data_IF_392364776414
#
_entry.id   IF_392364776414
#
_cell.length_a   1.000
_cell.length_b   1.000
_cell.length_c   1.000
_cell.angle_alpha   90.00
_cell.angle_beta   90.00
_cell.angle_gamma   90.00
#
_symmetry.space_group_name_H-M   'P 1'
#
loop_
_entity.id
_entity.type
_entity.pdbx_description
1 polymer ?
#
# COMPACT_ATOMS: atom_id res chain seq x y z
N UNK A 1 -9.01 29.49 1.42
CA UNK A 1 -7.73 28.97 1.41
C UNK A 1 -7.40 27.87 1.11
N UNK A 2 -6.24 27.75 0.66
CA UNK A 2 -6.16 26.15 0.62
C UNK A 2 -5.18 25.58 1.87
N UNK A 3 -5.61 24.49 2.15
CA UNK A 3 -5.09 23.35 3.47
C UNK A 3 -3.54 23.42 3.29
N UNK A 4 -2.97 23.43 2.53
CA UNK A 4 -1.51 22.92 2.34
C UNK A 4 -0.62 24.45 1.40
N UNK A 5 -0.01 25.18 2.22
CA UNK A 5 0.69 26.16 1.23
C UNK A 5 2.20 25.89 1.40
N UNK A 6 3.04 24.81 2.19
CA UNK A 6 4.24 24.48 1.21
C UNK A 6 4.74 22.83 1.48
N UNK A 7 5.80 23.09 0.49
CA UNK A 7 6.26 21.96 0.45
C UNK A 7 6.79 20.93 1.48
N UNK A 8 6.83 21.44 2.68
CA UNK A 8 7.24 20.60 3.89
C UNK A 8 5.39 20.54 4.82
N UNK A 9 4.45 21.06 4.27
CA UNK A 9 3.40 20.89 4.72
C UNK A 9 2.27 19.51 3.83
N UNK A 10 2.88 19.55 2.60
CA UNK A 10 2.53 18.49 1.65
C UNK A 10 3.19 17.19 1.84
N UNK A 11 4.44 17.36 2.23
CA UNK A 11 5.20 16.28 2.32
C UNK A 11 4.55 15.43 3.98
N UNK A 12 4.39 15.95 4.96
CA UNK A 12 3.61 16.22 6.12
C UNK A 12 2.17 15.36 5.63
N UNK A 13 1.48 15.86 5.15
CA UNK A 13 -0.27 15.10 4.43
C UNK A 13 0.06 13.88 3.88
N UNK A 14 1.52 13.93 3.03
CA UNK A 14 1.32 13.05 2.18
C UNK A 14 2.33 11.31 3.51
N UNK A 15 2.66 11.66 4.02
CA UNK A 15 3.41 10.64 5.02
C UNK A 15 2.72 10.45 5.50
N UNK A 16 1.29 11.00 6.41
CA UNK A 16 0.43 10.90 7.07
C UNK A 16 -0.38 10.01 6.36
N UNK A 17 -1.10 10.72 5.12
CA UNK A 17 -1.56 9.65 4.39
C UNK A 17 -1.45 7.83 4.25
N UNK A 18 0.13 7.81 3.45
CA UNK A 18 0.49 6.93 3.66
C UNK A 18 0.58 6.17 4.63
N UNK A 19 0.72 6.52 5.81
CA UNK A 19 0.58 5.63 7.39
C UNK A 19 -0.44 5.37 7.50
N UNK A 20 -1.20 6.11 7.93
CA UNK A 20 -2.88 5.37 7.87
C UNK A 20 -3.45 4.43 6.36
N UNK A 21 -2.70 4.21 5.35
CA UNK A 21 -2.97 3.64 4.62
C UNK A 21 -2.14 2.15 4.82
N UNK A 22 -0.93 2.30 5.10
CA UNK A 22 -0.13 0.92 5.58
C UNK A 22 -1.07 0.76 7.09
N UNK A 23 -1.62 1.35 7.86
CA UNK A 23 -2.84 0.76 9.02
C UNK A 23 -4.07 0.29 8.48
N UNK A 24 -4.18 0.80 7.71
CA UNK A 24 -5.65 0.07 7.25
C UNK A 24 -4.78 -1.31 6.09
N UNK A 25 -3.82 -1.66 5.32
CA UNK A 25 -2.83 -3.05 5.60
C UNK A 25 -2.68 -3.58 6.19
N UNK A 26 -2.34 -3.30 7.14
CA UNK A 26 -1.92 -4.39 8.28
C UNK A 26 -3.18 -5.36 9.05
N UNK A 27 -4.28 -3.68 8.87
CA UNK A 27 -5.47 -4.55 9.86
C UNK A 27 -6.52 -5.47 8.65
N UNK A 28 -6.78 -5.42 7.46
CA UNK A 28 -7.46 -5.88 6.33
C UNK A 28 -6.52 -7.17 5.50
N UNK A 29 -5.18 -6.99 5.24
CA UNK A 29 -5.07 -8.23 4.37
C UNK A 29 -4.71 -9.93 5.32
N UNK A 30 -4.61 -9.89 6.52
CA UNK A 30 -4.89 -10.68 7.29
C UNK A 30 -6.59 -11.83 6.29
N UNK A 31 -7.47 -10.97 6.33
CA UNK A 31 -8.75 -11.28 5.84
C UNK A 31 -8.66 -11.57 4.55
N UNK A 32 -8.24 -10.77 3.91
CA UNK A 32 -8.01 -11.41 2.36
C UNK A 32 -7.28 -12.17 1.97
N UNK A 33 -6.40 -12.39 2.91
CA UNK A 33 -5.29 -13.88 3.05
C UNK A 33 -6.39 -14.93 3.24
N UNK A 34 -7.31 -14.82 3.58
CA UNK A 34 -7.85 -16.05 4.28
C UNK A 34 -9.35 -16.23 3.60
N UNK A 35 -9.53 -15.23 2.24
CA UNK A 35 -10.61 -15.86 1.33
C UNK A 35 -9.65 -15.86 0.05
N UNK A 36 -8.85 -16.17 -0.51
CA UNK A 36 -7.55 -16.80 -1.30
C UNK A 36 -7.14 -18.49 -1.48
N UNK A 37 -7.83 -19.01 -2.47
CA UNK A 37 -8.02 -20.50 -2.38
C UNK A 37 -6.33 -20.73 -3.14
N UNK A 38 -5.50 -20.04 -3.96
CA UNK A 38 -4.21 -19.97 -4.65
C UNK A 38 -3.04 -20.02 -3.23
N UNK A 39 -2.34 -21.32 -2.76
CA UNK A 39 -1.60 -21.00 -1.78
C UNK A 39 -0.41 -19.58 -2.27
N UNK A 40 -0.18 -19.74 -3.47
CA UNK A 40 0.99 -18.58 -3.60
C UNK A 40 0.72 -17.34 -3.37
N UNK A 41 -0.65 -16.74 -4.01
CA UNK A 41 -1.30 -16.13 -3.47
C UNK A 41 -1.42 -15.20 -1.98
N UNK A 42 -1.19 -16.75 -1.35
CA UNK A 42 -1.72 -16.51 0.09
C UNK A 42 -0.37 -16.36 0.71
N UNK A 43 0.95 -16.26 0.35
CA UNK A 43 2.29 -16.03 0.84
C UNK A 43 2.17 -14.66 -0.09
N UNK A 44 2.28 -14.43 -0.78
CA UNK A 44 2.46 -13.00 -1.78
C UNK A 44 1.74 -12.19 -0.72
N UNK A 45 0.19 -12.35 0.23
CA UNK A 45 -0.13 -11.27 0.81
C UNK A 45 -0.17 -11.33 2.04
N UNK A 46 0.51 -12.44 2.25
CA UNK A 46 1.39 -12.57 3.97
C UNK A 46 2.40 -11.95 4.03
N UNK A 47 3.06 -12.07 2.97
CA UNK A 47 4.69 -11.18 3.38
C UNK A 47 4.53 -9.94 3.30
N UNK A 48 3.28 -9.48 1.78
CA UNK A 48 2.68 -8.13 2.33
C UNK A 48 2.19 -7.49 3.48
N UNK A 49 1.35 -8.17 3.95
CA UNK A 49 0.90 -7.58 5.51
C UNK A 49 2.30 -7.04 6.29
N UNK A 50 3.15 -7.96 6.54
CA UNK A 50 4.56 -8.36 7.03
C UNK A 50 5.28 -7.21 6.45
N UNK A 51 5.18 -6.40 5.28
CA UNK A 51 5.78 -5.62 4.82
C UNK A 51 5.27 -4.16 4.85
N UNK A 52 3.58 -4.26 5.12
CA UNK A 52 3.10 -3.09 4.95
C UNK A 52 3.37 -2.17 6.77
N UNK A 53 3.60 -3.66 7.43
CA UNK A 53 4.02 -3.47 9.34
C UNK A 53 5.30 -2.81 9.22
N UNK A 54 6.25 -3.42 8.62
CA UNK A 54 7.60 -2.56 8.54
C UNK A 54 7.08 -1.30 8.15
N UNK A 55 6.90 -0.68 6.85
CA UNK A 55 6.84 0.69 6.47
C UNK A 55 5.69 1.36 7.09
N UNK A 56 4.56 1.10 7.84
CA UNK A 56 4.08 1.71 8.83
C UNK A 56 4.91 2.09 9.84
N UNK A 57 6.21 1.58 10.30
CA UNK A 57 6.65 1.75 11.38
C UNK A 57 7.61 2.72 11.05
N UNK A 58 8.31 2.65 9.00
CA UNK A 58 9.08 3.66 9.14
C UNK A 58 8.45 4.83 8.16
N UNK A 59 7.17 4.94 8.13
CA UNK A 59 6.31 6.51 7.71
C UNK A 59 6.22 6.90 9.56
N UNK A 60 5.89 6.41 10.62
CA UNK A 60 5.80 6.83 11.65
C UNK A 60 6.83 7.41 12.02
N UNK A 61 8.40 6.67 12.07
CA UNK A 61 9.27 7.57 12.36
C UNK A 61 9.75 8.59 10.81
N UNK A 62 9.26 9.03 10.00
CA UNK A 62 9.50 9.91 9.07
C UNK A 62 8.51 11.44 9.55
N UNK A 63 7.69 10.63 9.65
CA UNK A 63 6.34 11.85 10.81
C UNK A 63 7.52 12.23 11.61
N UNK A 64 7.47 11.99 12.39
CA UNK A 64 8.02 12.38 13.83
C UNK A 64 9.12 13.35 13.50
N UNK A 65 9.91 12.64 12.69
CA UNK A 65 11.34 13.71 12.24
C UNK A 65 10.71 14.65 11.55
N UNK A 66 9.66 14.72 10.99
CA UNK A 66 8.87 16.43 10.52
C UNK A 66 8.24 16.82 11.68
N UNK A 67 8.08 16.87 13.03
CA UNK A 67 7.68 17.48 14.02
C UNK A 67 5.87 17.26 13.66
N UNK A 68 5.47 16.08 13.53
CA UNK A 68 4.29 15.81 12.77
C UNK A 68 3.16 15.35 13.98
N UNK A 69 2.68 15.46 14.24
CA UNK A 69 1.87 14.69 15.37
C UNK A 69 0.83 13.43 14.38
N UNK A 70 0.26 12.46 14.87
CA UNK A 70 -0.61 11.33 14.04
C UNK A 70 -1.86 12.07 13.59
N UNK A 71 -2.04 12.54 12.48
CA UNK A 71 -3.25 12.87 11.83
C UNK A 71 -4.68 11.46 11.99
N UNK A 72 -6.09 11.81 12.58
CA UNK A 72 -6.56 10.88 12.28
C UNK A 72 -7.77 10.91 10.97
N UNK A 73 -7.24 11.35 10.04
CA UNK A 73 -7.82 11.44 8.51
C UNK A 73 -7.39 10.09 7.82
N UNK A 74 -8.41 9.64 7.71
CA UNK A 74 -8.17 8.32 6.87
C UNK A 74 -7.95 8.65 5.52
N UNK A 75 -6.70 7.26 4.88
CA UNK A 75 -6.40 7.20 3.68
C UNK A 75 -7.67 6.77 2.97
N UNK A 76 -8.35 7.77 1.75
CA UNK A 76 -9.47 7.48 1.30
C UNK A 76 -9.64 6.49 0.22
N UNK A 77 -7.85 6.21 -0.67
CA UNK A 77 -7.81 5.59 -1.87
C UNK A 77 -7.58 4.30 -1.61
N UNK A 78 -6.77 4.27 -0.46
CA UNK A 78 -6.16 2.49 0.02
C UNK A 78 -7.37 1.96 0.51
N UNK A 79 -8.53 2.72 1.37
CA UNK A 79 -9.10 2.12 1.70
C UNK A 79 -10.36 1.69 1.08
N UNK A 80 -10.51 2.58 -0.08
CA UNK A 80 -11.73 2.53 -1.06
C UNK A 80 -11.04 0.77 -1.89
N UNK A 81 -9.74 0.92 -2.02
CA UNK A 81 -8.84 -0.26 -2.65
C UNK A 81 -9.49 -1.82 -2.00
N UNK A 82 -8.83 -1.54 -0.65
CA UNK A 82 -9.52 -2.77 0.16
C UNK A 82 -10.99 -2.77 0.69
N UNK A 83 -11.29 -2.02 0.36
CA UNK A 83 -13.20 -2.30 0.37
C UNK A 83 -13.50 -3.09 -0.68
N UNK A 84 -12.63 -3.31 -2.27
CA UNK A 84 -13.23 -3.70 -3.39
C UNK A 84 -12.68 -5.04 -2.82
N UNK A 85 -11.43 -5.25 -2.34
CA UNK A 85 -11.12 -6.45 -2.13
C UNK A 85 -11.81 -7.20 -1.19
N UNK A 86 -12.44 -6.45 -0.16
CA UNK A 86 -13.46 -7.40 0.64
C UNK A 86 -14.70 -7.68 0.46
N UNK A 87 -15.14 -6.68 -0.80
CA UNK A 87 -16.09 -6.79 -1.42
C UNK A 87 -15.78 -8.53 -2.60
N UNK A 88 -14.79 -8.08 -2.87
CA UNK A 88 -14.11 -9.75 -3.85
C UNK A 88 -14.46 -11.14 -3.08
N UNK A 89 -14.25 -11.11 -1.83
CA UNK A 89 -14.34 -11.81 -1.21
C UNK A 89 -15.81 -12.55 -0.78
N UNK A 90 -16.72 -11.35 -0.57
CA UNK A 90 -18.19 -11.95 -0.60
C UNK A 90 -18.95 -12.26 -1.15
N UNK A 91 -18.60 -11.59 -2.44
CA UNK A 91 -19.90 -11.96 -4.01
C UNK A 91 -18.95 -12.45 -5.06
N UNK A 92 -17.98 -13.13 -5.03
CA UNK A 92 -17.38 -13.92 -5.97
C UNK A 92 -17.07 -14.86 -5.02
N UNK A 93 -17.52 -16.58 -5.63
CA UNK A 93 -17.57 -17.80 -5.66
C UNK A 93 -15.92 -18.17 -5.22
N UNK A 94 -15.60 -18.87 -4.09
CA UNK A 94 -14.29 -19.44 -3.82
C UNK A 94 -13.83 -20.34 -4.89
N UNK A 95 -12.45 -20.13 -5.04
CA UNK A 95 -11.62 -21.03 -6.75
C UNK A 95 -11.39 -19.32 -7.40
N UNK A 96 -10.63 -19.85 -8.95
CA UNK A 96 -9.87 -19.22 -9.51
C UNK A 96 -10.06 -17.61 -10.15
N UNK A 97 -11.93 -17.60 -10.05
CA UNK A 97 -11.61 -16.30 -10.25
C UNK A 97 -12.37 -15.16 -8.97
N UNK A 98 -12.47 -15.70 -8.27
CA UNK A 98 -11.96 -14.77 -7.01
C UNK A 98 -10.60 -14.21 -6.56
N UNK A 99 -9.86 -15.86 -6.71
CA UNK A 99 -8.21 -15.32 -6.68
C UNK A 99 -7.28 -14.15 -7.86
N UNK A 100 -7.90 -14.20 -8.95
CA UNK A 100 -7.98 -13.28 -10.08
C UNK A 100 -8.31 -11.85 -9.68
N UNK A 101 -9.50 -12.12 -9.14
CA UNK A 101 -10.29 -10.03 -8.77
C UNK A 101 -9.69 -10.15 -7.48
N UNK A 102 -9.42 -10.76 -6.62
CA UNK A 102 -7.93 -10.36 -5.24
C UNK A 102 -6.73 -9.97 -5.75
N UNK A 103 -6.20 -10.53 -6.58
CA UNK A 103 -5.20 -10.04 -7.46
C UNK A 103 -4.96 -8.68 -8.05
N UNK A 104 -5.91 -8.31 -9.04
CA UNK A 104 -6.05 -7.32 -9.41
C UNK A 104 -6.42 -6.32 -8.31
N UNK A 105 -7.55 -6.27 -7.05
CA UNK A 105 -7.77 -5.59 -6.50
C UNK A 105 -6.16 -5.08 -5.38
N UNK A 106 -5.56 -6.13 -5.02
CA UNK A 106 -4.09 -5.81 -4.44
C UNK A 106 -2.85 -4.80 -4.99
N UNK A 107 -2.96 -5.36 -6.61
CA UNK A 107 -2.39 -4.55 -7.52
C UNK A 107 -2.55 -3.09 -7.73
N UNK A 108 -4.17 -2.57 -7.87
CA UNK A 108 -4.47 -1.63 -7.61
C UNK A 108 -4.05 -0.64 -6.28
N UNK A 109 -3.80 -1.04 -5.07
CA UNK A 109 -3.67 -0.74 -4.01
C UNK A 109 -2.12 -0.61 -4.19
N UNK A 110 -1.10 -1.69 -4.71
CA UNK A 110 0.70 -1.48 -4.91
C UNK A 110 0.65 -0.17 -5.62
N UNK A 111 0.31 0.16 -6.72
CA UNK A 111 0.34 1.08 -7.75
C UNK A 111 -0.30 2.05 -7.10
N UNK A 112 -0.99 2.39 -6.64
CA UNK A 112 -1.68 3.66 -5.47
C UNK A 112 0.06 4.13 -4.10
N UNK A 113 0.13 2.91 -3.69
CA UNK A 113 1.25 3.07 -2.81
C UNK A 113 1.86 3.86 -3.53
N UNK A 114 3.09 3.01 -4.36
CA UNK A 114 4.11 3.44 -5.00
C UNK A 114 3.84 5.24 -5.67
N UNK A 115 2.71 5.25 -6.21
CA UNK A 115 2.89 6.75 -7.21
C UNK A 115 3.01 7.70 -5.37
N UNK A 116 2.22 7.10 -4.46
CA UNK A 116 1.80 8.34 -3.22
C UNK A 116 3.23 8.40 -2.69
N UNK A 117 4.47 7.07 -2.53
CA UNK A 117 5.69 7.03 -2.08
C UNK A 117 6.41 8.00 -3.27
N UNK A 118 6.30 7.67 -4.59
CA UNK A 118 7.43 8.74 -5.25
C UNK A 118 6.92 10.43 -5.43
N UNK A 119 5.62 10.03 -5.13
CA UNK A 119 5.59 11.86 -4.54
C UNK A 119 6.06 12.23 -3.43
N UNK A 120 6.17 11.41 -1.99
CA UNK A 120 6.32 12.20 -1.00
C UNK A 120 8.23 11.84 -0.90
N UNK A 121 8.79 10.86 -1.81
CA UNK A 121 10.20 11.11 -2.18
C UNK A 121 10.21 12.20 -3.10
N UNK A 122 10.03 12.92 -3.90
CA UNK A 122 10.23 14.19 -4.75
C UNK A 122 10.02 14.91 -3.84
N UNK A 123 9.40 15.14 -2.62
CA UNK A 123 9.26 16.06 -1.73
C UNK A 123 10.14 16.38 -0.33
N UNK A 124 10.65 14.97 0.29
CA UNK A 124 11.92 15.00 0.35
C UNK A 124 13.57 15.25 -0.12
N UNK A 125 13.43 14.96 -1.71
CA UNK A 125 14.53 15.43 -2.23
C UNK A 125 14.36 16.63 -2.34
N UNK A 126 13.31 17.47 -1.98
CA UNK A 126 13.46 18.76 -2.89
C UNK A 126 13.48 19.60 -1.72
N UNK A 127 13.54 19.05 -0.25
CA UNK A 127 13.78 19.57 1.23
C UNK A 127 15.38 19.35 1.47
N UNK A 128 16.06 18.85 0.66
CA UNK A 128 17.17 18.41 1.45
C UNK A 128 17.11 17.16 2.32
N UNK A 129 15.91 16.54 2.57
CA UNK A 129 15.79 15.25 3.08
C UNK A 129 16.22 14.38 3.31
N UNK A 130 17.74 13.79 2.98
CA UNK A 130 18.38 12.30 2.70
C UNK A 130 17.82 11.52 3.56
N UNK A 131 18.03 10.81 4.24
CA UNK A 131 17.48 9.78 5.00
C UNK A 131 15.77 9.51 4.88
N UNK A 132 15.10 10.29 4.70
CA UNK A 132 13.79 10.26 4.42
C UNK A 132 13.72 9.76 2.74
N UNK A 133 14.47 10.36 2.19
CA UNK A 133 14.43 10.19 0.48
C UNK A 133 14.35 8.50 0.92
N UNK A 134 16.26 7.86 1.34
CA UNK A 134 16.19 6.94 0.57
C UNK A 134 15.40 5.80 1.31
N UNK A 135 14.64 5.92 2.76
CA UNK A 135 13.74 5.07 3.25
C UNK A 135 12.55 5.09 2.16
N UNK A 136 12.36 6.50 1.81
CA UNK A 136 10.91 6.21 1.00
C UNK A 136 11.30 5.89 -1.30
N UNK A 137 12.59 5.68 -1.33
CA UNK A 137 12.88 4.61 -2.29
C UNK A 137 12.85 3.85 -1.89
N UNK A 138 13.58 2.77 -1.09
CA UNK A 138 13.05 1.59 -0.76
C UNK A 138 12.07 1.18 -0.68
N UNK A 139 11.00 2.24 -0.33
CA UNK A 139 9.03 1.65 -0.41
C UNK A 139 8.64 1.75 -1.78
N UNK A 140 9.55 2.41 -2.56
CA UNK A 140 8.84 2.95 -4.21
C UNK A 140 9.32 0.81 -4.85
N UNK A 141 10.89 0.87 -4.19
CA UNK A 141 10.88 -0.63 -4.88
C UNK A 141 10.77 -1.65 -4.44
N UNK A 142 10.43 -1.62 -3.33
CA UNK A 142 9.28 -3.17 -2.41
C UNK A 142 8.02 -2.38 -3.17
N UNK A 143 7.16 -1.90 -3.48
CA UNK A 143 5.80 -1.73 -4.03
C UNK A 143 5.97 -1.80 -5.30
N UNK A 144 7.03 -1.97 -6.36
CA UNK A 144 6.78 -2.48 -7.19
C UNK A 144 7.72 -3.91 -7.42
N UNK A 145 8.26 -4.45 -6.66
CA UNK A 145 8.69 -5.58 -6.59
C UNK A 145 6.97 -6.78 -6.21
N UNK A 146 6.73 -5.98 -5.21
CA UNK A 146 5.20 -6.79 -4.47
C UNK A 146 3.78 -6.97 -6.06
N UNK A 147 4.38 -5.57 -6.69
CA UNK A 147 3.19 -5.87 -8.08
C UNK A 147 3.86 -6.53 -8.96
N UNK A 148 4.93 -6.97 -9.34
CA UNK A 148 5.07 -7.46 -9.87
C UNK A 148 5.58 -9.16 -9.86
N UNK A 149 5.44 -9.53 -8.34
CA UNK A 149 5.07 -10.78 -8.38
C UNK A 149 3.41 -11.02 -7.93
N UNK A 150 2.07 -9.90 -7.91
CA UNK A 150 1.21 -10.30 -7.87
C UNK A 150 0.77 -10.20 -9.83
N UNK A 151 1.22 -9.57 -10.19
CA UNK A 151 1.21 -9.94 -11.78
C UNK A 151 1.49 -10.55 -12.56
N UNK A 152 2.47 -11.62 -11.84
CA UNK A 152 3.34 -12.51 -12.62
C UNK A 152 1.84 -14.13 -11.91
N UNK A 153 1.45 -13.98 -10.41
CA UNK A 153 1.04 -14.40 -10.27
C UNK A 153 -0.99 -14.22 -10.66
N UNK A 154 -1.23 -13.15 -11.23
CA UNK A 154 -2.48 -13.25 -12.03
C UNK A 154 -2.35 -13.94 -13.49
N UNK A 155 -1.38 -13.63 -14.20
CA UNK A 155 -0.91 -14.21 -15.50
C UNK A 155 -1.20 -15.68 -15.30
N UNK A 156 -0.50 -16.46 -13.91
CA UNK A 156 -0.80 -17.91 -13.85
C UNK A 156 -2.07 -18.61 -13.81
N UNK A 157 -2.62 -17.43 -12.59
CA UNK A 157 -4.21 -17.94 -12.43
C UNK A 157 -4.77 -18.16 -14.39
N UNK A 158 -4.79 -17.16 -14.51
CA UNK A 158 -5.59 -16.65 -15.78
C UNK A 158 -5.61 -17.53 -17.28
N UNK A 159 -4.07 -18.11 -16.96
CA UNK A 159 -3.79 -19.23 -17.93
C UNK A 159 -4.12 -20.74 -18.37
N UNK A 160 -5.07 -20.84 -17.29
CA UNK A 160 -5.99 -21.75 -16.49
C UNK A 160 -7.29 -21.87 -16.98
N UNK A 161 -7.88 -20.67 -17.10
CA UNK A 161 -9.03 -20.53 -17.48
C UNK A 161 -9.89 -21.00 -19.05
#
# INVERSE_FOLDING_TARGET
>A
MAEVETPRALLVMAVQDLHDGECAMVARLGRVRDCLDDEVMRELVRDDAALAQAQRDELAAIASSLDAEPQDEPNVWLRAILDDADNDCQTIAHGPLRDIALAGALRKGKQSQRVSYETALALSRKLDLGEAADRLSRMVERAEATDGALATALDRLSAGL
#
